data_IF_816636505505
#
_entry.id   IF_816636505505
#
_cell.length_a   1.000
_cell.length_b   1.000
_cell.length_c   1.000
_cell.angle_alpha   90.00
_cell.angle_beta   90.00
_cell.angle_gamma   90.00
#
_symmetry.space_group_name_H-M   'P 1'
#
loop_
_entity.id
_entity.type
_entity.pdbx_description
1 polymer ?
#
# COMPACT_ATOMS: atom_id res chain seq x y z
N UNK A 1 -24.59 -29.92 -0.97
CA UNK A 1 -25.02 -29.49 0.05
C UNK A 1 -25.02 -27.98 -1.54
N UNK A 2 -26.05 -27.67 -1.77
CA UNK A 2 -25.13 -26.25 -3.41
C UNK A 2 -25.02 -25.61 -2.98
N UNK A 3 -24.39 -24.34 -3.66
CA UNK A 3 -23.79 -23.02 -3.72
C UNK A 3 -25.36 -22.19 -3.53
N UNK A 4 -26.72 -22.55 -4.30
CA UNK A 4 -27.90 -21.99 -3.95
C UNK A 4 -28.37 -22.25 -2.59
N UNK A 5 -28.15 -23.76 -2.20
CA UNK A 5 -28.69 -23.41 -1.04
C UNK A 5 -27.39 -22.70 0.41
N UNK A 6 -26.89 -22.56 -0.08
CA UNK A 6 -25.92 -22.01 0.68
C UNK A 6 -25.77 -20.58 0.69
N UNK A 7 -26.74 -19.91 -0.02
CA UNK A 7 -26.80 -18.67 -0.59
C UNK A 7 -28.15 -18.07 0.12
N UNK A 8 -28.81 -18.90 0.08
CA UNK A 8 -30.29 -19.05 0.71
C UNK A 8 -30.22 -18.81 2.35
N UNK A 9 -29.73 -19.52 2.85
CA UNK A 9 -29.01 -20.07 4.19
C UNK A 9 -28.23 -18.98 4.92
N UNK A 10 -27.65 -17.91 3.89
CA UNK A 10 -26.87 -17.41 4.68
C UNK A 10 -25.38 -17.37 4.65
N UNK A 11 -24.63 -18.56 4.64
CA UNK A 11 -23.68 -19.17 4.64
C UNK A 11 -22.69 -18.76 3.57
N UNK A 12 -22.96 -18.35 2.54
CA UNK A 12 -21.94 -17.87 1.45
C UNK A 12 -22.95 -16.48 0.59
N UNK A 13 -21.98 -15.80 0.46
CA UNK A 13 -22.11 -14.36 0.13
C UNK A 13 -21.45 -14.27 -1.76
N UNK A 14 -22.03 -13.71 -2.34
CA UNK A 14 -21.36 -13.01 -4.06
C UNK A 14 -22.35 -11.10 -3.64
N UNK A 15 -20.65 -10.97 -4.08
CA UNK A 15 -20.44 -9.85 -4.13
C UNK A 15 -20.88 -8.96 -5.47
N UNK A 16 -21.26 -8.93 -6.28
CA UNK A 16 -20.60 -7.81 -7.86
C UNK A 16 -20.20 -7.02 -7.66
N UNK A 17 -19.09 -6.69 -8.27
CA UNK A 17 -18.37 -5.38 -8.85
C UNK A 17 -17.87 -5.17 -9.14
N UNK A 18 -18.18 -3.62 -10.14
CA UNK A 18 -17.44 -3.16 -11.25
C UNK A 18 -16.02 -2.41 -11.35
N UNK A 19 -15.71 -2.59 -9.93
CA UNK A 19 -14.41 -1.57 -9.76
C UNK A 19 -13.58 -2.38 -8.92
N UNK A 20 -12.10 -2.42 -8.83
CA UNK A 20 -11.64 -3.31 -8.05
C UNK A 20 -11.50 -2.52 -6.19
N UNK A 21 -11.56 -1.03 -6.31
CA UNK A 21 -12.23 -0.21 -5.01
C UNK A 21 -13.12 -0.93 -4.31
N UNK A 22 -14.61 -1.50 -4.76
CA UNK A 22 -15.18 -2.04 -4.14
C UNK A 22 -15.35 -3.53 -3.73
N UNK A 23 -13.85 -3.87 -3.92
CA UNK A 23 -14.15 -5.71 -3.75
C UNK A 23 -12.96 -5.25 -2.52
N UNK A 24 -11.81 -4.02 -2.71
CA UNK A 24 -11.29 -3.96 -1.50
C UNK A 24 -11.88 -3.01 -0.36
N UNK A 25 -12.92 -2.53 0.08
CA UNK A 25 -13.75 -1.91 0.63
C UNK A 25 -14.22 -3.27 1.74
N UNK A 26 -14.88 -3.92 1.09
CA UNK A 26 -15.56 -5.05 1.61
C UNK A 26 -14.64 -6.16 2.19
N UNK A 27 -13.89 -6.07 1.35
CA UNK A 27 -12.30 -7.53 2.32
C UNK A 27 -11.96 -7.00 2.95
N UNK A 28 -11.31 -5.38 3.17
CA UNK A 28 -10.75 -4.43 4.10
C UNK A 28 -11.65 -3.74 5.25
N UNK A 29 -12.91 -4.03 4.59
CA UNK A 29 -13.74 -3.28 5.85
C UNK A 29 -13.02 -1.54 5.94
N UNK A 30 -12.79 -0.80 4.89
CA UNK A 30 -12.36 0.24 4.89
C UNK A 30 -12.39 0.76 3.73
N UNK A 31 -13.19 2.15 3.63
CA UNK A 31 -13.33 3.32 2.28
C UNK A 31 -11.58 3.01 2.11
N UNK A 32 -11.50 2.79 0.09
CA UNK A 32 -10.57 3.11 -0.80
C UNK A 32 -10.09 4.16 -0.80
N UNK A 33 -10.91 5.12 -0.66
CA UNK A 33 -10.55 6.64 -0.88
C UNK A 33 -10.29 7.11 -2.21
N UNK A 34 -10.97 7.74 -2.69
CA UNK A 34 -10.36 8.47 -3.98
C UNK A 34 -9.19 9.81 -3.66
N UNK A 35 -8.56 9.90 -5.00
CA UNK A 35 -7.61 10.69 -5.24
C UNK A 35 -8.02 12.55 -5.25
N UNK A 36 -7.67 13.33 -4.15
CA UNK A 36 -8.24 14.71 -4.54
C UNK A 36 -7.34 15.52 -5.05
N UNK A 37 -8.11 16.92 -5.57
CA UNK A 37 -7.51 18.08 -6.66
C UNK A 37 -5.78 17.86 -6.64
N UNK A 38 -5.17 17.51 -5.21
CA UNK A 38 -4.07 18.18 -4.56
C UNK A 38 -3.14 16.55 -5.02
N UNK A 39 -3.74 15.83 -5.66
CA UNK A 39 -3.07 14.72 -5.59
C UNK A 39 -2.88 13.58 -4.09
N UNK A 40 -3.69 14.01 -3.38
CA UNK A 40 -3.48 13.26 -2.10
C UNK A 40 -5.01 12.72 -1.80
N UNK A 41 -5.12 11.31 -0.94
CA UNK A 41 -6.03 10.64 -0.26
C UNK A 41 -6.08 10.74 0.91
N UNK A 42 -7.56 10.74 1.18
CA UNK A 42 -8.41 11.48 2.55
C UNK A 42 -7.59 10.92 3.97
N UNK A 43 -7.44 11.05 4.66
CA UNK A 43 -7.00 9.74 5.53
C UNK A 43 -7.73 8.97 6.28
N UNK A 44 -7.42 8.04 6.87
CA UNK A 44 -8.01 6.83 7.28
C UNK A 44 -8.53 6.09 6.10
N UNK A 45 -8.23 6.45 4.74
CA UNK A 45 -8.92 5.17 3.87
C UNK A 45 -7.69 4.57 3.15
N UNK A 46 -8.00 3.19 2.83
CA UNK A 46 -6.50 2.35 2.64
C UNK A 46 -5.75 2.75 1.29
N UNK A 47 -6.20 3.95 0.31
CA UNK A 47 -4.99 4.20 -0.38
C UNK A 47 -4.23 5.79 0.31
N UNK A 48 -4.60 5.85 1.50
CA UNK A 48 -3.97 6.76 2.10
C UNK A 48 -3.06 6.11 3.23
N UNK A 49 -3.07 4.89 3.61
CA UNK A 49 -2.05 4.10 4.34
C UNK A 49 -1.35 3.60 3.42
N UNK A 50 -1.88 3.32 1.85
CA UNK A 50 -0.82 2.91 1.21
C UNK A 50 0.26 3.81 0.49
N UNK A 51 -0.15 5.31 0.22
CA UNK A 51 0.47 6.10 -0.28
C UNK A 51 1.46 6.44 0.87
N UNK A 52 1.09 6.25 2.51
CA UNK A 52 1.61 6.57 3.73
C UNK A 52 3.25 5.38 3.63
N UNK A 53 2.57 4.32 3.47
CA UNK A 53 3.44 3.49 3.21
C UNK A 53 4.83 3.25 1.97
N UNK A 54 4.04 3.91 1.39
CA UNK A 54 4.96 3.43 0.22
C UNK A 54 6.28 4.93 0.30
N UNK A 55 5.95 6.01 1.04
CA UNK A 55 6.01 6.91 1.20
C UNK A 55 7.82 6.76 2.12
N UNK A 56 7.33 6.09 3.15
CA UNK A 56 8.50 5.45 4.53
C UNK A 56 9.42 4.64 3.85
N UNK A 57 8.85 3.65 2.62
CA UNK A 57 9.75 2.64 2.21
C UNK A 57 10.93 3.60 1.16
N UNK A 58 10.39 4.75 0.63
CA UNK A 58 10.67 5.01 -0.19
C UNK A 58 12.18 6.40 0.04
N UNK A 59 11.93 6.94 1.88
CA UNK A 59 12.38 7.78 2.32
C UNK A 59 13.46 6.88 2.98
N UNK A 60 13.52 5.57 3.52
CA UNK A 60 14.65 4.41 4.11
C UNK A 60 15.06 4.14 3.00
N UNK A 61 14.87 3.89 1.85
CA UNK A 61 15.39 3.58 0.48
C UNK A 61 16.60 4.69 -0.13
N UNK A 62 16.35 5.84 0.53
CA UNK A 62 17.14 7.32 0.25
C UNK A 62 18.14 7.14 1.40
N UNK A 63 17.79 6.84 2.65
CA UNK A 63 18.34 6.83 3.81
C UNK A 63 20.01 6.06 3.43
N UNK A 64 19.54 4.53 3.37
CA UNK A 64 20.59 3.71 2.79
C UNK A 64 21.29 4.16 1.65
N UNK A 65 21.18 4.79 0.50
CA UNK A 65 21.67 5.57 0.04
C UNK A 65 22.90 6.42 -0.04
N UNK A 66 22.22 7.67 0.53
CA UNK A 66 22.98 8.45 1.50
C UNK A 66 24.71 7.94 2.02
N UNK A 67 24.31 6.73 3.15
CA UNK A 67 24.95 6.25 3.74
C UNK A 67 26.37 5.31 3.52
N UNK A 68 25.72 4.66 1.98
CA UNK A 68 26.25 4.34 1.30
C UNK A 68 27.48 4.61 0.57
N UNK A 69 27.13 5.91 0.17
CA UNK A 69 28.17 7.18 -0.67
C UNK A 69 28.98 7.92 0.46
N UNK A 70 28.84 8.16 1.50
CA UNK A 70 29.34 8.55 2.65
C UNK A 70 30.99 7.76 3.25
N UNK A 71 30.50 6.32 3.12
CA UNK A 71 31.37 5.07 3.68
C UNK A 71 32.83 5.04 2.21
N UNK A 72 32.89 5.68 1.20
CA UNK A 72 33.58 4.95 0.01
C UNK A 72 34.62 6.30 -0.59
N UNK A 73 34.92 7.15 0.60
CA UNK A 73 35.91 8.37 0.78
C UNK A 73 37.12 8.09 1.44
N UNK A 74 37.37 7.18 2.25
CA UNK A 74 38.37 7.18 3.29
C UNK A 74 38.81 5.58 2.93
N UNK A 75 39.82 5.19 1.76
CA UNK A 75 40.77 4.17 1.97
C UNK A 75 42.11 4.11 0.21
N UNK A 76 43.10 4.93 0.53
CA UNK A 76 43.87 5.50 -0.49
C UNK A 76 44.66 6.29 -0.28
N UNK A 77 45.47 6.59 0.55
CA UNK A 77 46.79 7.86 0.19
C UNK A 77 47.62 7.16 1.74
N UNK A 78 48.00 6.76 1.66
CA UNK A 78 49.34 6.66 2.09
C UNK A 78 50.54 5.47 2.37
N UNK A 79 51.61 5.83 1.51
CA UNK A 79 52.57 4.48 1.57
C UNK A 79 53.66 5.06 0.28
N UNK A 80 54.40 5.84 0.63
CA UNK A 80 56.10 5.97 0.26
C UNK A 80 56.29 4.89 -0.36
#
# INVERSE_FOLDING_TARGET
>A
RGVLDAVKDGSFHIYPIERVEEGIEILMGKPAGEIKADGTYPEGTLNYLVQKRLTEIREALKEKKGEKNNNNGEDGEKGE
#
